data_IF_895286264308
#
_entry.id   IF_895286264308
#
_cell.length_a   1.000
_cell.length_b   1.000
_cell.length_c   1.000
_cell.angle_alpha   90.00
_cell.angle_beta   90.00
_cell.angle_gamma   90.00
#
_symmetry.space_group_name_H-M   'P 1'
#
loop_
_entity.id
_entity.type
_entity.pdbx_description
1 polymer ?
#
# COMPACT_ATOMS: atom_id res chain seq x y z
N UNK A 1 14.46 4.80 8.24
CA UNK A 1 14.62 6.20 9.22
C UNK A 1 13.83 6.33 10.40
N UNK A 2 13.75 5.79 11.50
CA UNK A 2 13.07 5.85 12.25
C UNK A 2 12.51 7.07 13.26
N UNK A 3 11.51 7.33 12.63
CA UNK A 3 10.82 9.13 13.35
C UNK A 3 10.04 8.43 14.79
N UNK A 4 9.78 9.97 15.51
CA UNK A 4 8.36 9.43 16.55
C UNK A 4 7.06 9.07 15.69
N UNK A 5 6.60 9.79 14.65
CA UNK A 5 5.46 8.95 14.14
C UNK A 5 5.44 8.51 12.79
N UNK A 6 6.78 7.74 12.76
CA UNK A 6 6.82 6.75 11.45
C UNK A 6 7.92 5.52 12.36
N UNK A 7 7.79 4.22 12.43
CA UNK A 7 8.94 3.03 12.71
C UNK A 7 9.22 2.57 11.84
N UNK A 8 10.56 2.38 11.36
CA UNK A 8 10.98 1.71 10.12
C UNK A 8 11.88 -0.02 10.90
N UNK A 9 11.35 -1.06 10.36
CA UNK A 9 12.29 -2.26 10.80
C UNK A 9 12.99 -3.06 9.18
N UNK A 10 14.42 -3.32 9.09
CA UNK A 10 14.84 -4.25 8.46
C UNK A 10 14.11 -5.57 8.71
N UNK A 11 13.55 -7.23 8.35
CA UNK A 11 13.44 -7.84 8.53
C UNK A 11 13.32 -8.92 7.79
N UNK A 12 14.49 -9.83 7.16
CA UNK A 12 14.59 -10.73 6.13
C UNK A 12 14.31 -10.19 5.28
N UNK A 13 15.02 -8.92 4.45
CA UNK A 13 14.65 -8.65 3.49
C UNK A 13 13.03 -7.82 3.02
N UNK A 14 12.64 -7.69 4.37
CA UNK A 14 11.28 -7.05 4.23
C UNK A 14 11.36 -5.65 5.11
N UNK A 15 11.24 -4.97 4.70
CA UNK A 15 11.01 -3.33 5.11
C UNK A 15 9.83 -2.79 6.11
N UNK A 16 9.43 -2.86 7.59
CA UNK A 16 8.26 -2.87 8.06
C UNK A 16 8.10 -1.52 7.93
N UNK A 17 7.25 -0.61 7.79
CA UNK A 17 6.87 0.43 7.84
C UNK A 17 5.74 0.91 8.99
N UNK A 18 5.87 1.00 9.85
CA UNK A 18 4.73 1.16 10.94
C UNK A 18 4.16 3.01 11.40
N UNK A 19 2.73 3.19 11.09
CA UNK A 19 2.37 4.54 11.72
C UNK A 19 2.23 4.60 13.22
N UNK A 20 3.37 5.49 13.94
CA UNK A 20 3.77 5.72 15.15
C UNK A 20 2.98 6.70 16.08
N UNK A 21 1.19 7.06 15.76
CA UNK A 21 0.62 7.85 16.48
C UNK A 21 -0.57 7.29 17.71
N UNK A 22 -0.64 6.12 17.93
CA UNK A 22 -1.41 5.25 18.32
C UNK A 22 -2.69 6.04 18.83
N UNK A 23 -2.27 6.52 19.87
CA UNK A 23 -3.79 7.71 21.10
C UNK A 23 -4.58 8.42 20.00
N UNK A 24 -4.43 8.54 18.65
CA UNK A 24 -5.30 9.39 17.52
C UNK A 24 -5.32 8.38 16.77
N UNK A 25 -4.83 6.62 16.39
CA UNK A 25 -5.91 5.88 15.46
C UNK A 25 -4.57 6.14 14.74
N UNK A 26 -3.15 6.47 14.70
CA UNK A 26 -2.33 6.74 13.92
C UNK A 26 -3.51 7.94 12.32
N UNK A 27 -3.78 8.78 12.65
CA UNK A 27 -4.34 9.66 12.05
C UNK A 27 -3.12 10.44 11.66
N UNK A 28 -2.97 10.98 9.95
CA UNK A 28 -2.02 11.24 9.56
C UNK A 28 -1.67 12.60 9.68
N UNK A 29 -0.01 12.49 10.26
CA UNK A 29 0.39 14.48 10.54
C UNK A 29 1.22 14.55 9.14
N UNK A 30 1.62 15.67 9.07
CA UNK A 30 2.84 16.05 8.27
C UNK A 30 4.37 15.47 8.21
N UNK A 31 4.96 15.01 9.54
CA UNK A 31 5.64 14.73 9.90
C UNK A 31 6.12 12.92 9.21
N UNK A 32 4.83 12.42 9.78
CA UNK A 32 4.28 11.26 9.30
C UNK A 32 4.56 10.91 7.75
N UNK A 33 3.92 12.14 6.86
CA UNK A 33 3.79 11.72 5.54
C UNK A 33 5.29 11.70 4.68
N UNK A 34 6.02 13.08 5.62
CA UNK A 34 7.22 13.16 4.84
C UNK A 34 7.87 11.81 5.39
N UNK A 35 7.86 11.38 6.57
CA UNK A 35 8.54 10.15 6.65
C UNK A 35 8.92 9.04 5.82
N UNK A 36 7.27 8.92 5.38
CA UNK A 36 7.12 8.19 4.48
C UNK A 36 7.65 8.52 3.00
N UNK A 37 7.25 9.39 2.70
CA UNK A 37 7.55 9.92 1.46
C UNK A 37 9.43 9.52 1.12
N UNK A 38 9.88 9.95 1.99
CA UNK A 38 11.33 9.89 2.12
C UNK A 38 12.06 8.05 2.37
N UNK A 39 11.23 7.42 3.06
CA UNK A 39 11.37 5.80 3.17
C UNK A 39 10.74 5.42 1.99
N UNK A 40 9.89 5.50 1.15
CA UNK A 40 9.59 4.85 -0.08
C UNK A 40 10.71 5.68 -1.25
N UNK A 41 10.98 6.58 -1.38
CA UNK A 41 12.18 6.75 -2.07
C UNK A 41 13.44 6.46 -2.13
N UNK A 42 13.83 6.26 -0.55
CA UNK A 42 15.11 5.39 -0.67
C UNK A 42 14.62 4.20 -0.94
N UNK A 43 13.80 3.49 -0.41
CA UNK A 43 13.43 1.82 -0.39
C UNK A 43 13.40 1.63 -2.01
N UNK A 44 12.87 2.38 -2.49
CA UNK A 44 12.58 1.90 -3.99
C UNK A 44 14.12 1.22 -4.86
N UNK A 45 15.29 2.10 -4.08
CA UNK A 45 16.28 1.51 -4.75
C UNK A 45 17.69 0.61 -3.83
N UNK A 46 16.69 0.56 -2.47
CA UNK A 46 17.59 -0.53 -1.59
C UNK A 46 17.82 -2.26 -2.24
N UNK A 47 18.81 -2.58 -2.42
CA UNK A 47 19.02 -4.39 -2.84
C UNK A 47 18.92 -4.94 -1.19
N UNK A 48 18.69 -4.76 -0.33
CA UNK A 48 18.31 -5.13 1.09
C UNK A 48 16.98 -5.55 1.51
N UNK A 49 16.25 -4.74 0.31
CA UNK A 49 14.83 -5.33 0.46
C UNK A 49 13.70 -5.59 -0.95
N UNK A 50 13.06 -6.50 -0.63
CA UNK A 50 12.59 -7.06 -1.35
C UNK A 50 11.26 -6.94 -1.51
N UNK A 51 10.70 -6.68 -0.65
CA UNK A 51 8.99 -6.67 -0.24
C UNK A 51 9.07 -5.30 1.23
N UNK A 52 7.73 -4.20 0.89
CA UNK A 52 7.66 -3.44 1.44
C UNK A 52 6.22 -3.86 2.41
N UNK A 53 6.26 -3.60 4.01
CA UNK A 53 4.92 -3.77 4.50
C UNK A 53 4.50 -2.46 5.25
N UNK A 54 3.38 -2.09 5.18
CA UNK A 54 2.95 -0.81 5.67
C UNK A 54 1.72 -1.32 6.82
N UNK A 55 1.94 -0.77 8.05
CA UNK A 55 0.62 -1.37 8.97
C UNK A 55 0.76 -0.18 10.42
N UNK A 56 0.01 0.02 10.94
CA UNK A 56 -0.31 0.99 11.94
C UNK A 56 0.29 0.27 13.25
N UNK A 57 0.30 1.05 14.81
CA UNK A 57 0.77 0.50 15.78
C UNK A 57 -0.69 1.19 16.54
N UNK A 58 -1.09 -0.32 17.47
CA UNK A 58 -2.06 -0.08 18.74
C UNK A 58 -3.33 -0.89 17.74
N UNK A 59 -4.40 -0.20 18.21
CA UNK A 59 -5.60 -0.63 17.79
C UNK A 59 -6.19 -0.23 16.17
N UNK A 60 -5.54 0.73 15.89
CA UNK A 60 -5.64 1.12 14.13
C UNK A 60 -4.61 0.39 13.18
N UNK A 61 -4.98 0.97 12.04
CA UNK A 61 -3.73 0.96 11.02
C UNK A 61 -3.88 2.50 10.64
N UNK A 62 -4.79 3.03 10.60
CA UNK A 62 -4.81 4.44 10.08
C UNK A 62 -6.57 5.03 9.58
N UNK A 63 -6.91 6.78 10.84
CA UNK A 63 -7.80 7.08 10.72
C UNK A 63 -8.03 8.32 9.62
N UNK A 64 -6.84 7.97 8.85
CA UNK A 64 -7.16 8.94 7.75
C UNK A 64 -6.65 10.50 8.45
N UNK A 65 -7.03 11.99 7.97
CA UNK A 65 -6.67 12.72 8.38
C UNK A 65 -7.22 13.11 9.78
N UNK A 66 -6.36 13.96 10.64
CA UNK A 66 -6.75 14.54 11.98
C UNK A 66 -8.21 15.59 11.94
N UNK A 67 -9.24 14.65 12.15
CA UNK A 67 -10.27 15.95 12.02
C UNK A 67 -10.20 16.59 13.47
N UNK A 68 -9.90 16.29 14.47
CA UNK A 68 -10.17 16.93 15.47
C UNK A 68 -8.88 18.26 15.76
N UNK A 69 -7.97 17.88 15.32
CA UNK A 69 -6.70 19.21 14.96
C UNK A 69 -7.43 20.12 13.78
N UNK A 70 -7.81 19.20 13.22
CA UNK A 70 -8.93 20.77 11.77
C UNK A 70 -9.80 21.43 12.69
N UNK A 71 -10.71 20.93 13.00
CA UNK A 71 -11.74 21.02 14.05
C UNK A 71 -11.13 22.41 14.96
N UNK A 72 -9.91 22.27 15.15
CA UNK A 72 -9.08 23.53 16.06
C UNK A 72 -8.18 24.20 15.44
N UNK A 73 -7.95 23.93 14.52
CA UNK A 73 -7.49 25.15 13.72
C UNK A 73 -8.04 26.25 13.40
N UNK A 74 -8.65 27.31 14.36
CA UNK A 74 -8.64 28.57 13.75
C UNK A 74 -8.74 29.41 12.28
N UNK A 75 -9.90 29.63 11.50
CA UNK A 75 -9.29 29.90 10.14
C UNK A 75 -8.06 31.09 9.49
N UNK A 76 -6.89 31.10 10.25
CA UNK A 76 -6.29 31.31 10.03
C UNK A 76 -4.88 30.55 9.36
N UNK A 77 -5.10 29.02 8.44
CA UNK A 77 -4.39 28.44 7.81
C UNK A 77 -4.45 29.44 6.77
N UNK A 78 -2.70 30.16 6.56
CA UNK A 78 -1.82 30.98 5.56
C UNK A 78 -1.91 30.20 4.45
N UNK A 79 -1.89 30.61 2.85
CA UNK A 79 -1.54 29.94 2.00
C UNK A 79 -3.51 30.19 1.24
N UNK A 80 -3.17 30.46 -0.16
CA UNK A 80 -3.90 30.33 -1.06
C UNK A 80 -4.96 29.14 -1.08
N UNK A 81 -6.12 28.93 -2.00
CA UNK A 81 -6.85 27.79 -2.04
C UNK A 81 -5.49 26.44 -2.68
N UNK A 82 -4.87 27.67 -3.74
CA UNK A 82 -3.89 26.60 -5.19
C UNK A 82 -2.90 26.10 -3.96
N UNK A 83 -2.44 27.24 -3.12
CA UNK A 83 -1.50 26.54 -2.56
C UNK A 83 -1.41 25.64 -2.00
N UNK A 84 -2.82 25.15 -1.01
CA UNK A 84 -3.32 24.25 -0.12
C UNK A 84 -3.38 23.23 -1.37
N UNK A 85 -3.93 23.16 -2.16
CA UNK A 85 -4.66 22.29 -3.39
C UNK A 85 -2.88 21.40 -3.39
N UNK A 86 -1.76 22.47 -3.92
CA UNK A 86 -0.54 22.46 -4.16
C UNK A 86 0.23 20.89 -3.42
N UNK A 87 0.08 21.72 -1.78
CA UNK A 87 0.59 20.84 -0.16
C UNK A 87 -0.32 20.09 -0.40
N UNK A 88 -1.23 19.51 -0.34
CA UNK A 88 -2.04 17.98 -0.40
C UNK A 88 -1.45 17.31 -1.60
N UNK A 89 -1.65 17.72 -2.62
CA UNK A 89 -1.32 16.87 -4.18
C UNK A 89 0.13 16.40 -3.66
N UNK A 90 1.14 17.36 -2.91
CA UNK A 90 2.47 16.57 -2.90
C UNK A 90 2.50 15.94 -1.92
N UNK A 91 1.99 15.37 -0.72
CA UNK A 91 1.57 14.62 0.28
C UNK A 91 0.73 13.95 -0.04
N UNK A 92 0.13 13.37 -1.73
CA UNK A 92 -0.91 12.37 -1.98
C UNK A 92 0.48 11.28 -3.09
N UNK A 93 1.78 11.98 -2.84
CA UNK A 93 2.54 11.30 -3.58
C UNK A 93 3.01 9.99 -3.02
N UNK A 94 2.74 9.60 -1.39
CA UNK A 94 2.73 8.60 -1.20
C UNK A 94 2.07 7.21 -1.78
N UNK A 95 1.05 7.59 -2.01
CA UNK A 95 0.03 6.43 -2.70
C UNK A 95 0.35 6.30 -3.82
N UNK A 96 0.88 6.92 -4.55
CA UNK A 96 1.80 6.79 -5.91
C UNK A 96 3.00 6.25 -5.85
N UNK A 97 3.70 6.13 -4.85
CA UNK A 97 4.84 5.90 -4.85
C UNK A 97 4.26 4.06 -4.15
N UNK A 98 3.69 4.10 -2.99
CA UNK A 98 2.94 2.48 -2.51
C UNK A 98 2.64 1.89 -4.11
N UNK A 99 1.72 2.22 -4.90
CA UNK A 99 1.14 2.07 -5.76
C UNK A 99 2.26 1.30 -6.73
N UNK A 100 3.24 2.49 -8.00
CA UNK A 100 4.06 1.97 -8.32
C UNK A 100 5.49 1.48 -8.23
N UNK A 101 5.80 1.39 -6.31
CA UNK A 101 7.06 0.92 -5.83
C UNK A 101 7.25 0.02 -7.29
N UNK A 102 8.72 -0.34 -7.57
CA UNK A 102 9.26 -1.35 -8.34
C UNK A 102 9.32 -2.45 -7.57
N UNK A 103 9.20 -2.44 -5.93
CA UNK A 103 9.05 -3.82 -5.06
C UNK A 103 7.79 -3.87 -4.59
N UNK A 104 7.29 -5.04 -4.41
CA UNK A 104 5.76 -5.27 -3.93
C UNK A 104 5.24 -4.86 -2.52
N UNK A 105 4.26 -4.18 -2.50
CA UNK A 105 4.38 -3.65 -0.72
C UNK A 105 2.60 -4.44 -0.78
N UNK A 106 2.60 -4.58 0.87
CA UNK A 106 1.38 -5.17 1.41
C UNK A 106 1.17 -4.20 2.56
N UNK A 107 -0.45 -4.31 2.61
CA UNK A 107 -1.00 -3.31 3.91
C UNK A 107 -1.54 -4.39 4.67
N UNK A 108 -1.05 -4.31 6.14
CA UNK A 108 -1.10 -4.99 6.88
C UNK A 108 -1.70 -4.04 7.94
N UNK A 109 -3.27 -4.84 7.96
CA UNK A 109 -4.62 -3.68 8.43
C UNK A 109 -4.88 -4.23 9.67
N UNK A 110 -4.24 -4.07 10.79
CA UNK A 110 -4.27 -4.39 11.86
C UNK A 110 -5.46 -4.06 12.91
N UNK A 111 -6.13 -3.11 12.28
CA UNK A 111 -7.47 -2.10 13.06
C UNK A 111 -8.14 -1.33 11.98
N UNK A 112 -8.72 -0.79 12.44
CA UNK A 112 -9.54 0.53 11.64
C UNK A 112 -8.61 1.24 10.86
N UNK A 113 -9.27 1.96 9.67
CA UNK A 113 -8.57 2.20 8.62
C UNK A 113 -9.74 2.99 7.39
N UNK A 114 -9.79 4.24 7.67
CA UNK A 114 -10.90 4.99 7.25
C UNK A 114 -10.53 6.07 6.70
N UNK A 115 -10.82 6.88 5.55
CA UNK A 115 -10.71 7.88 5.00
C UNK A 115 -9.02 7.96 3.99
N UNK A 116 -8.37 8.71 3.87
CA UNK A 116 -7.18 8.83 3.66
C UNK A 116 -6.07 7.52 3.90
N UNK A 117 -6.51 6.92 5.04
CA UNK A 117 -5.93 5.88 5.99
C UNK A 117 -6.13 4.94 5.05
N UNK A 118 -8.01 4.61 4.74
CA UNK A 118 -7.89 3.42 3.76
C UNK A 118 -7.05 3.61 2.53
N UNK A 119 -7.18 5.03 1.91
CA UNK A 119 -6.73 4.89 0.80
C UNK A 119 -5.16 4.85 0.25
N UNK A 120 -4.29 4.86 1.24
CA UNK A 120 -2.81 4.01 1.82
C UNK A 120 -2.56 2.57 1.35
N UNK A 121 -3.84 2.11 2.25
CA UNK A 121 -4.36 0.34 2.55
C UNK A 121 -4.18 -0.32 1.14
N UNK A 122 -5.38 0.77 0.41
CA UNK A 122 -5.96 0.48 -1.05
C UNK A 122 -4.47 0.91 -1.99
N UNK A 123 -3.84 1.44 -2.12
CA UNK A 123 -2.82 1.75 -2.79
C UNK A 123 -1.45 1.00 -2.46
N UNK A 124 -1.49 -0.56 -1.88
CA UNK A 124 -0.46 -1.27 -1.86
C UNK A 124 -1.29 -2.58 -2.91
N UNK A 125 0.15 -3.24 -3.26
CA UNK A 125 -0.37 -4.38 -3.67
C UNK A 125 -1.38 -5.25 -3.35
N UNK A 126 -1.20 -5.65 -2.28
CA UNK A 126 -2.34 -6.71 -1.37
C UNK A 126 -2.25 -6.05 -0.26
N UNK A 127 -3.44 -6.61 0.54
CA UNK A 127 -4.09 -6.54 1.72
C UNK A 127 -4.15 -7.68 2.59
N UNK A 128 -3.58 -7.51 3.60
CA UNK A 128 -3.61 -8.60 4.42
C UNK A 128 -4.88 -7.87 6.24
N UNK A 129 -6.04 -8.15 6.74
CA UNK A 129 -6.47 -7.61 7.16
C UNK A 129 -7.10 -8.44 9.01
N UNK A 130 -6.76 -7.89 10.01
CA UNK A 130 -7.60 -8.50 10.80
C UNK A 130 -9.07 -8.68 11.08
N UNK A 131 -9.28 -9.51 11.54
CA UNK A 131 -10.96 -10.24 11.78
C UNK A 131 -11.43 -9.14 12.44
N UNK A 132 -10.92 -8.37 13.42
CA UNK A 132 -11.74 -7.11 14.10
C UNK A 132 -11.74 -6.40 13.29
N UNK A 133 -10.42 -5.70 12.62
CA UNK A 133 -10.87 -4.58 11.94
C UNK A 133 -11.93 -4.17 11.10
N UNK A 134 -12.13 -3.09 10.90
CA UNK A 134 -12.90 -2.24 9.95
C UNK A 134 -12.37 -1.14 8.99
N UNK A 135 -13.25 -0.64 7.81
CA UNK A 135 -12.88 -0.42 6.78
C UNK A 135 -14.32 0.68 7.02
N UNK A 136 -13.69 2.15 6.22
CA UNK A 136 -14.43 3.06 5.63
C UNK A 136 -14.32 3.90 5.27
N UNK A 137 -15.08 4.71 3.79
CA UNK A 137 -14.10 5.89 3.36
C UNK A 137 -14.14 7.51 3.96
N UNK A 138 -15.28 6.76 5.12
CA UNK A 138 -15.38 8.10 6.09
C UNK A 138 -15.76 9.67 5.50
N UNK A 139 -15.50 9.83 4.22
CA UNK A 139 -15.35 11.56 3.76
C UNK A 139 -16.65 11.73 3.97
N UNK A 140 -17.58 11.39 3.41
CA UNK A 140 -18.98 11.72 3.17
C UNK A 140 -19.23 12.16 4.86
N UNK A 141 -18.72 11.56 6.01
CA UNK A 141 -19.22 11.74 7.30
C UNK A 141 -18.99 13.26 7.82
N UNK A 142 -17.93 13.49 6.95
CA UNK A 142 -16.58 14.46 7.35
C UNK A 142 -16.59 15.98 6.59
N UNK A 143 -17.85 15.63 5.77
CA UNK A 143 -17.95 17.09 4.52
C UNK A 143 -16.81 17.26 3.57
N UNK A 144 -16.02 15.62 3.14
CA UNK A 144 -14.79 15.44 2.24
C UNK A 144 -15.27 14.92 1.04
N UNK A 145 -14.59 15.17 0.04
CA UNK A 145 -14.75 14.56 -1.73
C UNK A 145 -14.01 13.71 -1.89
N UNK A 146 -13.43 13.24 -0.77
CA UNK A 146 -11.91 11.83 -1.19
C UNK A 146 -10.68 12.41 -1.34
N UNK A 147 -9.66 11.96 -0.90
CA UNK A 147 -7.85 12.26 -1.40
C UNK A 147 -7.22 10.82 -1.32
N UNK A 148 -5.95 10.88 -1.19
CA UNK A 148 -4.93 9.98 -1.74
C UNK A 148 -5.53 8.90 -2.71
N UNK A 149 -5.96 9.02 -3.79
CA UNK A 149 -6.17 8.21 -4.83
C UNK A 149 -7.36 6.61 -4.00
N UNK A 150 -8.05 7.06 -3.32
CA UNK A 150 -9.09 6.05 -2.79
C UNK A 150 -10.12 6.02 -3.75
N UNK A 151 -10.29 6.89 -4.37
CA UNK A 151 -11.38 6.82 -5.48
C UNK A 151 -11.40 6.49 -6.93
N UNK A 152 -9.74 5.91 -7.29
CA UNK A 152 -9.26 5.16 -8.16
C UNK A 152 -8.90 3.93 -7.80
N UNK A 153 -8.38 4.00 -7.05
CA UNK A 153 -8.26 1.89 -6.52
C UNK A 153 -9.24 1.92 -6.18
N UNK A 154 -9.99 2.20 -5.14
CA UNK A 154 -11.61 1.20 -4.85
C UNK A 154 -12.51 1.01 -5.94
N UNK A 155 -12.62 2.07 -6.96
CA UNK A 155 -13.04 2.10 -8.13
C UNK A 155 -12.76 0.79 -9.08
N UNK A 156 -11.70 0.32 -9.26
CA UNK A 156 -10.50 -0.70 -9.53
C UNK A 156 -10.78 -2.06 -8.83
N UNK A 157 -11.03 -1.76 -7.56
CA UNK A 157 -11.26 -3.11 -6.52
C UNK A 157 -12.90 -3.46 -7.08
N UNK A 158 -13.74 -2.81 -6.41
CA UNK A 158 -15.17 -3.29 -6.35
C UNK A 158 -15.70 -2.94 -7.68
N UNK A 159 -15.83 -2.02 -8.62
CA UNK A 159 -16.17 -1.50 -9.68
C UNK A 159 -16.93 -0.26 -9.34
N UNK A 160 -17.48 0.43 -10.23
CA UNK A 160 -17.66 1.98 -10.19
C UNK A 160 -18.95 1.87 -9.31
N UNK A 161 -19.64 0.86 -9.35
CA UNK A 161 -21.16 1.62 -8.60
C UNK A 161 -20.88 0.91 -7.04
N UNK A 162 -19.90 -0.22 -6.54
CA UNK A 162 -20.21 -0.46 -5.14
C UNK A 162 -19.41 0.24 -4.66
N UNK A 163 -18.11 1.12 -5.29
CA UNK A 163 -17.34 2.32 -4.96
C UNK A 163 -18.12 3.27 -4.49
N UNK A 164 -19.50 3.70 -5.39
CA UNK A 164 -20.08 4.84 -5.55
C UNK A 164 -20.75 4.66 -4.08
N UNK A 165 -21.67 3.71 -3.95
CA UNK A 165 -22.21 3.33 -2.56
C UNK A 165 -21.22 3.49 -1.11
N UNK A 166 -20.40 2.70 -1.23
CA UNK A 166 -19.64 3.18 -0.34
C UNK A 166 -18.38 4.36 -0.17
N UNK A 167 -18.73 5.15 -1.06
CA UNK A 167 -18.25 6.81 -0.97
C UNK A 167 -19.64 7.83 -0.19
N UNK A 168 -20.79 7.26 -0.99
CA UNK A 168 -21.83 8.36 -0.96
C UNK A 168 -22.22 8.06 0.63
N UNK A 169 -22.37 6.52 0.66
CA UNK A 169 -22.76 6.35 2.52
C UNK A 169 -22.04 6.07 3.45
N UNK A 170 -20.73 6.11 3.10
CA UNK A 170 -19.54 5.99 3.97
C UNK A 170 -19.62 4.85 5.04
N UNK A 171 -20.55 4.03 4.98
CA UNK A 171 -20.72 2.89 5.77
C UNK A 171 -19.53 1.57 5.84
N UNK A 172 -19.37 1.22 7.41
CA UNK A 172 -18.47 0.74 7.78
C UNK A 172 -18.48 -0.87 7.14
N UNK A 173 -17.18 -1.00 6.46
CA UNK A 173 -17.29 -2.50 6.35
C UNK A 173 -16.56 -3.52 7.04
N UNK A 174 -16.66 -4.37 7.79
CA UNK A 174 -16.47 -5.27 8.39
C UNK A 174 -15.14 -6.52 7.46
N UNK A 175 -14.33 -7.26 7.89
CA UNK A 175 -13.43 -7.84 7.65
C UNK A 175 -14.16 -9.19 6.30
N UNK A 176 -15.49 -9.60 6.74
CA UNK A 176 -16.19 -10.67 6.11
C UNK A 176 -16.80 -9.86 4.59
N UNK A 177 -17.14 -8.79 4.70
CA UNK A 177 -17.27 -7.99 3.43
C UNK A 177 -16.35 -7.53 2.42
N UNK A 178 -15.40 -7.16 3.55
CA UNK A 178 -14.16 -6.48 2.75
C UNK A 178 -13.70 -7.88 2.01
N UNK A 179 -13.21 -9.00 2.20
CA UNK A 179 -12.71 -10.29 1.53
C UNK A 179 -13.82 -10.63 0.53
N UNK A 180 -15.12 -10.73 0.50
CA UNK A 180 -16.46 -10.95 -0.44
C UNK A 180 -16.31 -9.95 -1.39
N UNK A 181 -16.01 -8.20 -0.75
CA UNK A 181 -16.13 -7.50 -1.75
C UNK A 181 -14.59 -7.51 -3.06
N UNK A 182 -13.45 -8.15 -2.45
CA UNK A 182 -12.27 -8.30 -3.09
C UNK A 182 -11.43 -6.91 -2.56
N UNK A 183 -11.99 -6.25 -1.27
CA UNK A 183 -11.34 -5.41 -1.05
C UNK A 183 -9.84 -5.56 -0.25
N UNK A 184 -9.70 -6.75 0.43
CA UNK A 184 -8.69 -7.74 0.85
C UNK A 184 -8.48 -9.06 0.36
N UNK A 185 -7.42 -9.38 0.45
CA UNK A 185 -6.70 -10.51 -0.54
C UNK A 185 -6.87 -11.45 0.66
N UNK A 186 -6.83 -11.06 1.81
CA UNK A 186 -6.60 -11.93 3.14
C UNK A 186 -7.11 -11.35 4.11
N UNK A 187 -8.16 -12.25 5.12
CA UNK A 187 -8.25 -12.04 6.63
C UNK A 187 -7.90 -12.92 7.45
N UNK A 188 -7.35 -12.34 8.58
CA UNK A 188 -6.49 -13.26 9.28
C UNK A 188 -7.12 -13.01 10.73
N UNK A 189 -7.40 -14.42 11.73
CA UNK A 189 -7.48 -14.07 13.24
C UNK A 189 -6.19 -12.70 13.69
N UNK A 190 -6.78 -11.89 14.30
CA UNK A 190 -5.76 -10.61 14.90
C UNK A 190 -4.48 -10.72 15.48
N UNK A 191 -4.56 -12.22 15.99
CA UNK A 191 -3.05 -12.31 16.78
C UNK A 191 -2.26 -13.18 15.61
N UNK A 192 -2.85 -13.59 14.55
CA UNK A 192 -2.28 -13.90 13.95
C UNK A 192 -1.69 -13.28 12.42
N UNK A 193 -2.18 -12.22 12.55
CA UNK A 193 -2.57 -10.98 11.05
C UNK A 193 -0.68 -11.14 10.97
N UNK A 194 -0.04 -10.70 11.94
CA UNK A 194 1.22 -10.12 11.63
C UNK A 194 2.24 -11.42 11.54
N UNK A 195 2.11 -12.85 11.79
CA UNK A 195 2.73 -14.33 11.27
C UNK A 195 2.53 -14.78 9.75
N UNK A 196 1.16 -14.32 9.24
CA UNK A 196 0.60 -14.67 8.23
C UNK A 196 1.16 -13.61 7.31
N UNK A 197 1.25 -12.44 7.48
CA UNK A 197 1.76 -10.93 6.66
C UNK A 197 3.18 -11.68 6.12
N UNK A 198 3.76 -11.58 7.49
CA UNK A 198 5.39 -11.84 7.44
C UNK A 198 5.94 -13.03 6.46
N UNK A 199 5.05 -13.97 6.46
CA UNK A 199 5.09 -15.48 5.80
C UNK A 199 5.14 -14.54 4.36
N UNK A 200 4.07 -14.08 4.16
CA UNK A 200 4.06 -13.63 2.65
C UNK A 200 4.98 -12.83 1.80
N UNK A 201 5.30 -11.86 3.22
CA UNK A 201 5.96 -10.69 2.86
C UNK A 201 7.83 -11.39 2.39
N UNK A 202 8.11 -12.64 3.35
CA UNK A 202 9.26 -13.30 3.14
C UNK A 202 9.45 -13.52 2.01
N UNK A 203 8.16 -14.88 1.51
CA UNK A 203 8.51 -15.53 0.14
C UNK A 203 8.64 -14.58 -1.11
N UNK A 204 8.07 -13.36 -0.80
CA UNK A 204 8.08 -12.08 -1.60
C UNK A 204 9.55 -11.65 -1.93
N UNK A 205 10.08 -11.50 -0.71
CA UNK A 205 11.19 -10.43 -0.78
C UNK A 205 12.25 -11.35 -1.14
N UNK A 206 12.25 -12.61 -1.02
CA UNK A 206 13.55 -13.92 -1.57
C UNK A 206 13.17 -14.35 -2.55
N UNK A 207 12.09 -13.94 -3.16
CA UNK A 207 11.36 -14.48 -4.87
C UNK A 207 12.17 -13.51 -6.28
N UNK A 208 11.95 -13.96 -7.29
CA UNK A 208 12.26 -13.52 -8.26
C UNK A 208 12.34 -11.41 -8.36
N UNK A 209 13.20 -11.15 -8.02
CA UNK A 209 12.79 -9.63 -7.84
C UNK A 209 12.54 -8.33 -8.90
N UNK A 210 13.41 -8.77 -9.78
CA UNK A 210 13.44 -8.63 -11.18
C UNK A 210 12.09 -8.97 -11.80
N UNK A 211 11.65 -9.76 -11.73
CA UNK A 211 10.63 -10.32 -12.45
C UNK A 211 9.25 -10.08 -11.83
N UNK A 212 9.19 -9.83 -10.34
CA UNK A 212 8.56 -9.22 -9.59
C UNK A 212 7.85 -7.75 -10.11
N UNK A 213 9.23 -6.61 -10.35
CA UNK A 213 9.49 -5.23 -10.89
C UNK A 213 8.64 -5.27 -12.16
N UNK A 214 8.60 -6.18 -12.80
CA UNK A 214 8.16 -6.07 -14.37
C UNK A 214 6.88 -6.69 -14.21
N UNK A 215 6.54 -7.40 -13.62
CA UNK A 215 4.94 -8.12 -13.09
C UNK A 215 4.36 -6.93 -12.97
N UNK A 216 4.56 -5.92 -11.73
CA UNK A 216 3.83 -5.02 -11.59
C UNK A 216 3.60 -4.05 -12.16
N UNK A 217 4.31 -3.58 -13.06
CA UNK A 217 4.64 -2.57 -14.02
C UNK A 217 3.45 -2.97 -15.06
N UNK A 218 3.13 -4.26 -15.47
CA UNK A 218 2.75 -4.46 -16.52
C UNK A 218 1.38 -4.30 -15.98
N UNK A 219 1.14 -5.00 -14.57
CA UNK A 219 -0.31 -4.54 -14.05
C UNK A 219 -0.91 -3.00 -13.83
N UNK A 220 0.37 -2.17 -13.21
CA UNK A 220 -0.25 -1.43 -13.32
C UNK A 220 -0.38 -0.24 -14.97
N UNK A 221 0.00 -0.73 -15.91
CA UNK A 221 -0.07 -0.34 -17.03
C UNK A 221 -1.23 -0.56 -17.75
N UNK A 222 -1.45 -1.81 -17.31
CA UNK A 222 -2.77 -2.58 -17.75
C UNK A 222 -4.56 -1.81 -17.35
N UNK A 223 -3.92 -0.91 -15.95
CA UNK A 223 -5.27 -0.21 -15.02
C UNK A 223 -5.87 1.18 -16.02
N UNK A 224 -4.79 1.42 -17.06
CA UNK A 224 -5.31 2.54 -18.09
C UNK A 224 -4.82 2.53 -19.20
N UNK A 225 -4.04 1.49 -19.90
CA UNK A 225 -3.25 1.99 -20.78
C UNK A 225 -4.09 0.74 -22.61
N UNK A 226 -3.64 1.30 -23.31
CA UNK A 226 -4.37 0.01 -24.27
C UNK A 226 -3.47 -1.53 -24.32
N UNK A 227 -4.39 -2.36 -24.80
CA UNK A 227 -3.50 -3.78 -25.34
C UNK A 227 -2.13 -3.63 -25.78
N UNK A 228 -1.82 -3.00 -26.80
CA UNK A 228 -0.52 -2.04 -27.38
C UNK A 228 0.49 -1.68 -26.89
N UNK A 229 0.00 -1.20 -25.32
CA UNK A 229 1.11 -0.40 -24.85
C UNK A 229 1.28 -1.24 -23.31
N UNK A 230 0.90 -2.41 -23.10
CA UNK A 230 1.22 -3.19 -22.29
C UNK A 230 1.97 -4.45 -22.94
N UNK A 231 1.38 -4.89 -24.26
CA UNK A 231 2.24 -6.19 -25.22
C UNK A 231 3.79 -5.55 -25.08
N UNK A 232 3.76 -4.05 -25.63
CA UNK A 232 5.56 -3.08 -25.50
C UNK A 232 6.46 -3.28 -24.49
N UNK A 233 5.07 -3.22 -23.18
CA UNK A 233 6.32 -3.42 -22.22
C UNK A 233 6.30 -4.58 -21.49
N UNK A 234 5.45 -5.98 -21.66
CA UNK A 234 5.45 -6.93 -21.31
C UNK A 234 6.70 -7.46 -22.47
N UNK A 235 6.81 -7.28 -23.45
CA UNK A 235 7.96 -7.59 -24.39
C UNK A 235 9.51 -7.58 -23.87
N UNK A 236 9.66 -6.40 -23.46
CA UNK A 236 10.91 -5.79 -22.33
C UNK A 236 10.82 -6.69 -21.54
N UNK A 237 9.87 -6.42 -20.54
CA UNK A 237 9.89 -7.00 -19.39
C UNK A 237 10.69 -8.38 -19.08
N UNK A 238 9.84 -9.15 -20.13
CA UNK A 238 9.95 -10.42 -19.91
C UNK A 238 11.47 -10.77 -20.38
N UNK A 239 11.37 -10.41 -21.40
CA UNK A 239 12.85 -10.58 -22.27
C UNK A 239 14.31 -10.34 -21.16
N UNK A 240 13.80 -9.02 -20.74
CA UNK A 240 15.18 -8.64 -19.78
C UNK A 240 14.82 -9.45 -18.46
N UNK A 241 13.72 -10.00 -17.96
CA UNK A 241 14.03 -11.35 -17.07
C UNK A 241 14.56 -12.46 -17.36
N UNK A 242 14.09 -12.55 -18.80
CA UNK A 242 15.05 -14.00 -19.40
C UNK A 242 16.60 -14.28 -19.32
N UNK A 243 17.04 -12.96 -19.10
CA UNK A 243 18.72 -12.40 -18.80
C UNK A 243 18.98 -12.57 -17.84
N UNK A 244 18.82 -12.55 -16.53
CA UNK A 244 19.03 -12.97 -15.18
C UNK A 244 19.47 -13.99 -14.86
N UNK A 245 20.28 -14.05 -13.60
CA UNK A 245 20.91 -15.04 -12.96
C UNK A 245 19.47 -15.69 -12.28
N UNK A 246 18.65 -14.96 -11.84
CA UNK A 246 17.15 -16.05 -11.34
C UNK A 246 16.54 -17.06 -12.15
N UNK A 247 16.39 -16.25 -13.40
CA UNK A 247 16.06 -17.19 -14.63
C UNK A 247 16.72 -18.48 -15.10
N UNK A 248 17.96 -18.32 -15.14
CA UNK A 248 19.02 -19.22 -14.75
C UNK A 248 19.01 -20.12 -13.88
N UNK A 249 18.58 -19.64 -12.50
CA UNK A 249 18.67 -20.55 -11.68
C UNK A 249 17.24 -21.53 -11.77
N UNK A 250 16.33 -20.78 -12.01
CA UNK A 250 14.87 -21.06 -12.00
C UNK A 250 14.85 -22.51 -12.59
N UNK A 251 15.81 -22.03 -14.01
CA UNK A 251 15.36 -23.25 -15.08
C UNK A 251 16.34 -24.79 -14.74
N UNK A 252 17.46 -24.33 -13.77
CA UNK A 252 18.08 -25.50 -13.29
C UNK A 252 17.36 -25.78 -12.00
N UNK A 253 16.99 -25.20 -11.46
CA UNK A 253 16.12 -25.62 -10.00
C UNK A 253 14.58 -26.38 -10.59
N UNK A 254 14.37 -26.37 -11.85
CA UNK A 254 13.36 -26.81 -12.49
C UNK A 254 13.77 -28.09 -12.87
N UNK A 255 14.79 -28.23 -13.32
CA UNK A 255 15.38 -29.79 -14.18
C UNK A 255 15.47 -30.25 -12.48
N UNK A 256 16.52 -29.99 -11.93
CA UNK A 256 16.64 -30.25 -10.33
C UNK A 256 15.59 -31.13 -9.70
N UNK A 257 14.32 -30.93 -9.76
CA UNK A 257 13.35 -30.82 -9.01
C UNK A 257 13.55 -30.19 -7.86
N UNK A 258 14.14 -29.14 -7.64
CA UNK A 258 14.16 -28.41 -5.98
C UNK A 258 13.51 -27.24 -6.22
N UNK A 259 13.61 -26.46 -4.93
CA UNK A 259 12.95 -25.20 -4.74
C UNK A 259 14.64 -24.15 -4.98
N UNK A 260 14.25 -23.36 -6.42
CA UNK A 260 14.69 -22.06 -6.54
C UNK A 260 15.71 -20.98 -5.49
N UNK A 261 16.69 -20.61 -5.52
CA UNK A 261 17.41 -19.64 -4.49
C UNK A 261 17.62 -18.60 -5.65
N UNK A 262 16.37 -17.46 -5.03
CA UNK A 262 16.76 -16.28 -6.31
C UNK A 262 17.58 -15.26 -5.12
N UNK A 263 18.29 -14.35 -6.29
CA UNK A 263 19.49 -12.95 -5.66
C UNK A 263 19.00 -11.96 -6.44
N UNK A 264 17.99 -12.06 -7.20
CA UNK A 264 17.61 -10.68 -7.51
C UNK A 264 17.87 -10.13 -8.56
N UNK A 265 18.83 -10.49 -9.33
CA UNK A 265 20.11 -10.11 -10.42
C UNK A 265 19.75 -11.09 -11.59
#
# INVERSE_FOLDING_TARGET
MTTDHLLEANEDGVAVLTLNRPDVLNAMSRPMLEALLSAMRRLAGDDAVGCIVLTGTGRGFCSGGDVRAMAERTETAAGTLESKAADLRERMEISRLLHESPKPTIAMVNGAAAGAGLSLALACDLRFMAAGARLSTAFANVGYSGDFGGSYFLTQLVGPAKARELYLLAERVDAAEALRLGIVNRVCPDDKLREETMAVARRIAHGPRVAYRYMKRNLNAAESGSLKDVFDLEAWGHTRSGETEDHKEASKAFVEKRQPVFKGR
#
